data_IF_557379689981
#
_entry.id   IF_557379689981
#
_cell.length_a   1.000
_cell.length_b   1.000
_cell.length_c   1.000
_cell.angle_alpha   90.00
_cell.angle_beta   90.00
_cell.angle_gamma   90.00
#
_symmetry.space_group_name_H-M   'P 1'
#
loop_
_entity.id
_entity.type
_entity.pdbx_description
1 polymer ?
#
# COMPACT_ATOMS: atom_id res chain seq x y z
N UNK A 1 -4.94 2.21 -56.98
CA UNK A 1 -3.81 2.51 -55.65
C UNK A 1 -3.48 3.31 -54.29
N UNK A 2 -3.77 4.66 -54.77
CA UNK A 2 -3.92 5.71 -53.83
C UNK A 2 -4.91 5.53 -52.59
N UNK A 3 -6.54 5.01 -52.98
CA UNK A 3 -7.52 4.64 -52.09
C UNK A 3 -7.15 3.92 -51.09
N UNK A 4 -6.48 2.96 -50.82
CA UNK A 4 -6.47 1.74 -49.88
C UNK A 4 -5.16 2.60 -49.31
N UNK A 5 -4.29 3.21 -49.64
CA UNK A 5 -3.47 4.02 -48.46
C UNK A 5 -4.14 4.96 -47.18
N UNK A 6 -5.66 5.69 -47.89
CA UNK A 6 -6.46 6.38 -47.17
C UNK A 6 -7.16 5.63 -46.41
N UNK A 7 -7.56 4.96 -46.97
CA UNK A 7 -8.61 3.75 -45.67
C UNK A 7 -8.06 3.62 -44.94
N UNK A 8 -6.62 2.77 -44.84
CA UNK A 8 -5.69 2.16 -43.69
C UNK A 8 -4.96 3.41 -42.88
N UNK A 9 -4.99 4.73 -43.11
CA UNK A 9 -4.90 5.93 -42.36
C UNK A 9 -6.14 6.21 -41.67
N UNK A 10 -6.76 6.14 -41.97
CA UNK A 10 -8.36 6.70 -41.39
C UNK A 10 -9.01 5.80 -40.56
N UNK A 11 -8.68 4.24 -40.73
CA UNK A 11 -8.96 3.31 -39.45
C UNK A 11 -7.40 3.04 -38.44
N UNK A 12 -5.97 3.36 -38.65
CA UNK A 12 -5.40 3.60 -38.17
C UNK A 12 -5.25 4.62 -37.20
N UNK A 13 -6.10 6.14 -37.38
CA UNK A 13 -6.10 7.32 -36.70
C UNK A 13 -7.79 6.59 -35.50
N UNK A 14 -8.66 6.27 -35.91
CA UNK A 14 -9.60 5.48 -35.39
C UNK A 14 -9.04 4.81 -34.49
N UNK A 15 -8.23 4.26 -34.04
CA UNK A 15 -7.89 3.03 -33.43
C UNK A 15 -7.01 4.06 -31.90
N UNK A 16 -6.55 5.10 -32.82
CA UNK A 16 -5.44 5.59 -31.63
C UNK A 16 -6.41 6.56 -30.56
N UNK A 17 -7.20 7.04 -31.09
CA UNK A 17 -8.55 7.54 -30.38
C UNK A 17 -9.62 6.89 -29.84
N UNK A 18 -9.24 5.52 -29.85
CA UNK A 18 -10.31 4.79 -28.65
C UNK A 18 -9.13 4.38 -27.51
N UNK A 19 -7.62 4.73 -27.57
CA UNK A 19 -6.68 4.42 -26.43
C UNK A 19 -7.21 5.30 -25.27
N UNK A 20 -8.77 5.04 -24.04
CA UNK A 20 -8.66 5.41 -23.23
C UNK A 20 -7.56 5.41 -22.11
N UNK A 21 -7.23 6.65 -21.72
CA UNK A 21 -5.96 6.12 -20.61
C UNK A 21 -6.05 5.32 -19.29
N UNK A 22 -6.14 4.56 -19.24
CA UNK A 22 -6.86 3.65 -18.01
C UNK A 22 -6.42 4.05 -16.67
N UNK A 23 -6.44 5.08 -16.11
CA UNK A 23 -6.30 5.33 -14.97
C UNK A 23 -6.51 4.01 -13.87
N UNK A 24 -4.96 3.17 -13.61
CA UNK A 24 -5.26 2.36 -13.28
C UNK A 24 -4.81 2.94 -11.09
N UNK A 25 -5.59 3.15 -10.54
CA UNK A 25 -5.72 3.02 -9.44
C UNK A 25 -6.11 1.96 -8.76
N UNK A 26 -4.54 1.11 -8.20
CA UNK A 26 -5.40 -0.66 -7.88
C UNK A 26 -6.09 -0.44 -6.78
N UNK A 27 -7.39 -1.06 -7.10
CA UNK A 27 -7.98 -0.92 -5.34
C UNK A 27 -7.82 -1.67 -4.90
N UNK A 28 -7.78 -1.61 -3.59
CA UNK A 28 -7.23 -2.38 -1.59
C UNK A 28 -8.39 -3.77 -2.28
N UNK A 29 -9.16 -3.80 -3.22
CA UNK A 29 -9.40 -5.03 -3.24
C UNK A 29 -8.87 -5.94 -4.31
N UNK A 30 -8.31 -5.60 -4.97
CA UNK A 30 -7.57 -6.25 -5.87
C UNK A 30 -6.42 -6.71 -5.50
N UNK A 31 -5.52 -6.05 -4.32
CA UNK A 31 -4.08 -6.56 -3.51
C UNK A 31 -4.77 -6.98 -2.36
N UNK A 32 -5.34 -6.89 -1.51
CA UNK A 32 -5.80 -7.12 -0.29
C UNK A 32 -7.07 -7.85 -0.35
N UNK A 33 -7.14 -8.83 0.88
CA UNK A 33 -8.26 -9.57 1.24
C UNK A 33 -9.28 -9.12 2.52
N UNK A 34 -10.14 -8.68 2.33
CA UNK A 34 -10.64 -7.59 3.68
C UNK A 34 -10.87 -8.88 4.71
N UNK A 35 -11.22 -10.08 4.18
CA UNK A 35 -11.58 -11.18 5.45
C UNK A 35 -10.59 -11.77 6.22
N UNK A 36 -9.24 -11.44 5.93
CA UNK A 36 -8.09 -11.76 5.98
C UNK A 36 -7.19 -10.38 6.88
N UNK A 37 -7.79 -9.44 7.79
CA UNK A 37 -7.88 -8.35 8.54
C UNK A 37 -7.68 -8.63 10.21
N UNK A 38 -6.03 -8.54 10.43
CA UNK A 38 -5.91 -9.01 11.76
C UNK A 38 -5.01 -7.58 12.40
N UNK A 39 -4.52 -7.71 14.04
CA UNK A 39 -3.95 -6.95 14.23
C UNK A 39 -2.44 -7.55 14.27
N UNK A 40 -1.39 -7.14 14.51
CA UNK A 40 -0.09 -6.99 13.87
C UNK A 40 0.54 -6.24 15.08
N UNK A 41 1.35 -6.97 15.95
CA UNK A 41 2.21 -6.02 16.84
C UNK A 41 3.91 -6.39 16.92
N UNK A 42 4.88 -5.75 16.77
CA UNK A 42 6.22 -6.08 16.76
C UNK A 42 7.27 -4.61 16.54
N UNK A 43 8.29 -4.76 16.40
CA UNK A 43 9.37 -3.70 15.92
C UNK A 43 9.14 -3.42 14.74
N UNK A 44 9.49 -1.82 14.44
CA UNK A 44 9.31 -1.04 13.25
C UNK A 44 10.74 -1.23 13.42
N UNK A 45 11.34 -1.57 11.66
CA UNK A 45 12.85 -1.93 11.74
C UNK A 45 12.78 -1.18 10.42
N UNK A 46 11.85 -0.46 9.40
CA UNK A 46 12.43 0.13 8.67
C UNK A 46 11.28 1.19 7.70
N UNK A 47 11.12 2.18 7.11
CA UNK A 47 10.19 3.05 6.06
C UNK A 47 10.77 3.00 4.93
N UNK A 48 9.94 2.86 3.79
CA UNK A 48 10.27 3.68 2.44
C UNK A 48 8.77 4.29 1.65
N UNK A 49 9.75 5.66 1.51
CA UNK A 49 8.43 6.65 2.04
C UNK A 49 8.99 7.50 0.41
N UNK A 50 8.46 5.95 -1.07
CA UNK A 50 8.49 6.64 -1.88
C UNK A 50 6.70 6.56 -2.71
N UNK A 51 6.77 7.51 -3.63
CA UNK A 51 5.22 7.74 -4.47
C UNK A 51 5.08 6.78 -5.12
N UNK A 52 3.84 6.03 -5.31
CA UNK A 52 2.74 6.21 -4.67
C UNK A 52 2.18 6.17 -3.33
N UNK A 53 2.40 5.21 -3.00
CA UNK A 53 2.46 4.67 -1.79
C UNK A 53 4.11 4.28 -1.13
N UNK A 54 3.51 4.35 0.06
CA UNK A 54 4.83 3.67 1.42
C UNK A 54 4.82 3.02 1.61
N UNK A 55 5.98 2.11 2.22
CA UNK A 55 5.96 0.41 3.15
C UNK A 55 6.83 1.12 4.11
N UNK A 56 6.12 0.79 5.45
CA UNK A 56 7.20 0.02 6.73
C UNK A 56 6.90 -1.18 6.63
N UNK A 57 8.19 -1.33 7.65
CA UNK A 57 8.74 -2.97 7.85
C UNK A 57 8.77 -3.06 9.42
N UNK A 58 8.18 -4.05 10.14
CA UNK A 58 7.91 -4.65 11.36
C UNK A 58 8.12 -5.63 11.29
N UNK A 59 9.07 -6.37 12.51
CA UNK A 59 9.49 -7.19 13.14
C UNK A 59 8.50 -8.01 13.77
N UNK A 60 7.71 -9.27 13.28
CA UNK A 60 6.58 -9.83 14.21
C UNK A 60 6.80 -11.05 14.10
N UNK A 61 6.97 -11.52 15.76
CA UNK A 61 7.05 -12.74 17.05
C UNK A 61 5.96 -13.93 16.45
N UNK A 62 5.69 -14.70 15.15
CA UNK A 62 4.61 -15.53 15.14
C UNK A 62 4.51 -16.65 16.55
N UNK A 63 3.45 -17.38 16.20
CA UNK A 63 3.16 -17.89 17.96
C UNK A 63 3.78 -19.61 18.20
N UNK A 64 4.52 -19.80 17.01
CA UNK A 64 5.57 -20.71 16.94
C UNK A 64 6.69 -20.07 17.19
N UNK A 65 7.27 -18.78 17.66
CA UNK A 65 8.28 -17.66 18.11
C UNK A 65 9.22 -17.79 16.53
N UNK A 66 9.15 -18.01 15.54
CA UNK A 66 9.65 -17.21 14.46
C UNK A 66 9.19 -16.09 14.09
N UNK A 67 10.55 -15.16 13.75
CA UNK A 67 10.57 -13.89 13.45
C UNK A 67 10.01 -13.91 12.11
N UNK A 68 9.16 -13.08 11.39
CA UNK A 68 8.96 -12.51 10.20
C UNK A 68 9.14 -10.60 10.25
N UNK A 69 9.62 -10.65 8.99
CA UNK A 69 9.74 -8.83 8.63
C UNK A 69 8.66 -9.01 7.71
N UNK A 70 7.12 -8.29 8.24
CA UNK A 70 6.26 -7.93 7.09
C UNK A 70 6.28 -6.40 6.97
N UNK A 71 5.24 -6.50 5.59
CA UNK A 71 5.53 -5.12 5.25
C UNK A 71 4.31 -5.15 4.75
N UNK A 72 4.15 -3.57 5.26
CA UNK A 72 2.96 -2.47 5.65
C UNK A 72 2.67 -1.63 4.00
N UNK A 73 1.92 -1.57 3.00
CA UNK A 73 1.71 -0.86 2.24
C UNK A 73 0.65 0.33 3.00
N UNK A 74 0.73 1.08 2.84
CA UNK A 74 0.00 2.60 3.06
C UNK A 74 -1.05 3.02 2.13
N UNK A 75 -1.53 4.20 2.53
CA UNK A 75 -2.40 5.17 1.86
C UNK A 75 -1.40 6.03 0.74
N UNK A 76 -1.33 7.09 -0.50
CA UNK A 76 -0.85 7.87 -1.04
C UNK A 76 -0.26 8.47 0.22
N UNK A 77 0.91 8.64 -0.14
CA UNK A 77 2.03 9.46 1.00
C UNK A 77 1.28 11.00 1.20
N UNK A 78 0.92 11.37 -0.32
CA UNK A 78 0.43 12.68 -0.16
C UNK A 78 -1.21 13.05 0.69
N UNK A 79 -1.97 11.72 0.98
CA UNK A 79 -3.22 11.76 2.22
C UNK A 79 -2.48 11.60 3.80
N UNK A 80 -1.62 10.54 3.90
CA UNK A 80 -0.76 10.54 5.32
C UNK A 80 -0.07 11.54 5.42
N UNK A 81 0.45 12.95 4.70
CA UNK A 81 0.88 14.09 5.31
C UNK A 81 -0.25 15.10 5.19
N UNK A 82 -1.38 14.89 4.84
CA UNK A 82 -2.70 15.66 4.76
C UNK A 82 -3.55 15.38 6.59
N UNK A 83 -3.40 14.05 6.95
CA UNK A 83 -3.20 13.72 7.51
C UNK A 83 -2.31 14.14 8.97
N UNK A 84 -1.44 14.66 8.97
CA UNK A 84 -0.50 14.53 9.85
C UNK A 84 0.80 13.84 9.66
N UNK A 85 0.48 12.44 9.61
CA UNK A 85 1.95 11.53 9.44
C UNK A 85 2.98 11.84 8.57
N UNK A 86 4.16 11.88 8.85
CA UNK A 86 5.23 12.47 8.22
C UNK A 86 6.49 11.42 8.28
N UNK A 87 7.20 10.70 7.29
CA UNK A 87 8.19 10.47 7.27
C UNK A 87 9.20 10.77 8.16
N UNK A 88 9.14 11.77 8.72
CA UNK A 88 10.29 11.91 10.57
C UNK A 88 9.44 11.02 11.46
N UNK A 89 8.04 11.14 11.42
CA UNK A 89 7.31 10.18 12.80
C UNK A 89 8.09 8.91 12.44
N UNK A 90 8.08 8.28 11.25
CA UNK A 90 8.12 7.02 10.96
C UNK A 90 10.09 6.38 11.47
N UNK A 91 10.83 7.35 11.12
CA UNK A 91 12.65 7.75 11.38
C UNK A 91 12.61 7.62 13.18
N UNK A 92 11.76 8.20 13.75
CA UNK A 92 11.71 8.81 15.34
C UNK A 92 11.68 7.44 15.71
N UNK A 93 10.52 6.35 15.67
CA UNK A 93 10.16 5.32 16.06
C UNK A 93 11.02 4.07 15.16
N UNK A 94 11.95 3.59 14.33
CA UNK A 94 12.57 2.46 14.29
C UNK A 94 13.23 2.46 15.28
N UNK A 95 12.90 0.99 15.67
CA UNK A 95 13.38 -0.23 16.93
C UNK A 95 12.63 -0.09 18.17
N UNK A 96 11.89 0.75 17.58
CA UNK A 96 10.20 0.88 18.70
C UNK A 96 9.21 -0.03 18.27
N UNK A 97 8.25 -0.44 19.29
CA UNK A 97 6.97 -1.09 19.15
C UNK A 97 5.87 -0.58 18.43
N UNK A 98 5.49 -0.93 17.63
CA UNK A 98 4.53 -0.59 16.93
C UNK A 98 3.67 -1.52 16.75
N UNK A 99 1.83 -0.98 16.75
CA UNK A 99 0.59 -2.08 16.70
C UNK A 99 -0.03 -1.67 15.39
N UNK A 100 -0.39 -2.34 14.40
CA UNK A 100 -1.03 -2.20 13.12
C UNK A 100 -1.96 -3.41 12.97
N UNK A 101 -3.21 -2.44 12.65
CA UNK A 101 -4.06 -3.17 11.96
C UNK A 101 -3.95 -3.44 10.32
N UNK A 102 -3.93 -4.27 10.08
CA UNK A 102 -4.08 -4.47 8.50
C UNK A 102 -4.55 -5.81 7.55
N UNK A 103 -4.34 -5.89 6.52
CA UNK A 103 -5.43 -6.64 5.65
C UNK A 103 -4.20 -7.66 4.78
N UNK A 104 -4.40 -8.65 4.90
CA UNK A 104 -2.72 -9.69 3.87
C UNK A 104 -2.95 -9.73 2.37
N UNK A 105 -2.45 -10.27 1.72
CA UNK A 105 -2.37 -10.25 0.11
C UNK A 105 -3.50 -11.22 0.21
N UNK A 106 -4.24 -11.33 -0.79
CA UNK A 106 -5.23 -11.52 -1.11
C UNK A 106 -4.64 -13.17 -2.27
N UNK A 107 -3.77 -12.89 -3.02
CA UNK A 107 -2.48 -13.83 -3.65
C UNK A 107 -1.43 -14.61 -2.71
N UNK A 108 -1.85 -14.61 -2.11
CA UNK A 108 -0.47 -15.64 -1.20
C UNK A 108 0.51 -14.68 -0.51
N UNK A 109 0.78 -13.58 -1.03
CA UNK A 109 2.07 -13.19 -0.73
C UNK A 109 2.35 -13.23 0.56
N UNK A 110 3.33 -13.59 1.20
CA UNK A 110 3.83 -13.87 2.58
C UNK A 110 3.98 -12.67 3.15
N UNK A 111 3.90 -12.41 4.04
CA UNK A 111 4.56 -11.20 5.34
C UNK A 111 4.33 -9.97 4.26
N UNK A 112 3.04 -10.02 3.95
CA UNK A 112 2.82 -8.60 2.73
C UNK A 112 1.23 -8.41 3.28
N UNK A 113 0.88 -6.93 3.69
CA UNK A 113 -0.30 -6.47 4.34
C UNK A 113 -0.64 -5.10 3.88
N UNK A 114 -1.63 -4.37 3.61
CA UNK A 114 -2.34 -3.53 3.77
C UNK A 114 -1.71 -2.81 5.13
N UNK A 115 -1.71 -1.85 5.44
CA UNK A 115 -2.52 -1.30 6.77
C UNK A 115 -3.54 -0.47 7.11
N UNK A 116 -4.10 -0.59 7.38
CA UNK A 116 -5.36 0.16 8.03
C UNK A 116 -5.11 1.69 8.63
N UNK A 117 -4.87 0.74 9.91
CA UNK A 117 -4.39 1.94 11.26
C UNK A 117 -2.83 1.33 11.87
N UNK A 118 -2.25 2.51 12.60
CA UNK A 118 -1.00 2.25 13.17
C UNK A 118 -1.35 3.21 14.37
N UNK A 119 -0.46 2.45 15.24
CA UNK A 119 -0.32 2.89 17.11
C UNK A 119 1.48 3.08 16.89
N UNK A 120 2.40 3.72 17.33
CA UNK A 120 3.51 3.27 17.96
C UNK A 120 3.47 3.65 19.30
N UNK A 121 3.96 2.72 20.07
CA UNK A 121 3.96 2.45 21.51
C UNK A 121 4.48 3.84 22.21
N UNK A 122 5.39 4.45 21.36
CA UNK A 122 5.95 5.78 21.64
C UNK A 122 4.92 7.12 22.41
N UNK A 123 4.00 7.35 21.70
CA UNK A 123 2.93 8.19 21.87
C UNK A 123 1.12 7.65 21.83
N UNK A 124 1.01 6.54 21.73
CA UNK A 124 -0.33 5.80 21.74
C UNK A 124 -1.40 6.44 20.64
N UNK A 125 -0.87 7.78 19.65
CA UNK A 125 -1.94 7.95 19.03
C UNK A 125 -1.89 6.57 18.08
N UNK A 126 -3.55 6.81 17.49
CA UNK A 126 -4.13 6.00 16.52
C UNK A 126 -3.97 6.57 15.06
N UNK A 127 -3.45 6.24 14.23
CA UNK A 127 -3.62 7.22 12.42
C UNK A 127 -4.35 6.08 11.61
N UNK A 128 -4.88 6.34 10.82
CA UNK A 128 -4.79 6.10 9.93
C UNK A 128 -4.03 6.29 8.54
N UNK A 129 -4.13 4.63 8.09
CA UNK A 129 -2.74 4.47 7.33
C UNK A 129 -3.17 4.10 5.76
N UNK A 130 -3.72 3.10 5.78
CA UNK A 130 -4.73 3.11 4.80
C UNK A 130 -6.42 2.91 4.33
N UNK A 131 -6.55 2.20 3.32
CA UNK A 131 -8.21 2.49 2.68
C UNK A 131 -8.82 1.44 3.48
N UNK A 132 -8.41 0.75 4.70
CA UNK A 132 -9.07 -0.56 5.58
C UNK A 132 -9.96 0.50 6.69
N UNK A 133 -11.15 1.02 6.43
CA UNK A 133 -11.83 1.88 7.65
C UNK A 133 -11.98 0.78 9.00
N UNK A 134 -11.98 1.24 10.16
CA UNK A 134 -12.03 0.03 11.35
C UNK A 134 -13.40 0.05 11.39
#
# INVERSE_FOLDING_TARGET
MKMVWTVMLAVGAAVVLAASPTFAHHSFAAEFDASKCREFSGTLTKVEWTNPHGFFYVDIKDADGAVHNWSFQTYALITLRRAGTSLQLFKDNIGKDVWVRGCEAKNGRQYYAAAGSLKFASDGVLRQMGQIQD
#
